data_IF_278560548576
#
_entry.id   IF_278560548576
#
_cell.length_a   1.000
_cell.length_b   1.000
_cell.length_c   1.000
_cell.angle_alpha   90.00
_cell.angle_beta   90.00
_cell.angle_gamma   90.00
#
_symmetry.space_group_name_H-M   'P 1'
#
loop_
_entity.id
_entity.type
_entity.pdbx_description
1 polymer ?
#
# COMPACT_ATOMS: atom_id res chain seq x y z
N UNK A 1 -20.38 -9.10 -0.49
CA UNK A 1 -21.33 -10.32 0.03
C UNK A 1 -21.43 -10.68 1.57
N UNK A 2 -21.45 -10.61 2.67
CA UNK A 2 -21.42 -11.31 3.65
C UNK A 2 -21.12 -12.58 3.52
N UNK A 3 -19.89 -13.05 3.36
CA UNK A 3 -19.67 -14.36 3.60
C UNK A 3 -17.52 -14.36 3.53
N UNK A 4 -17.11 -15.54 3.64
CA UNK A 4 -15.19 -15.60 3.88
C UNK A 4 -14.76 -15.20 2.86
N UNK A 5 -15.47 -15.26 1.93
CA UNK A 5 -14.88 -14.79 0.22
C UNK A 5 -14.82 -12.98 -0.17
N UNK A 6 -16.26 -12.59 0.63
CA UNK A 6 -16.25 -11.08 1.19
C UNK A 6 -15.12 -10.51 1.48
N UNK A 7 -15.10 -10.56 2.68
CA UNK A 7 -14.43 -10.20 3.62
C UNK A 7 -12.74 -10.56 3.04
N UNK A 8 -12.35 -12.03 2.89
CA UNK A 8 -10.73 -12.26 1.93
C UNK A 8 -10.18 -11.69 1.06
N UNK A 9 -11.43 -11.13 -0.10
CA UNK A 9 -10.60 -10.49 -1.40
C UNK A 9 -10.26 -8.79 -0.91
N UNK A 10 -11.14 -7.88 -0.26
CA UNK A 10 -10.84 -7.12 0.15
C UNK A 10 -9.38 -6.56 1.11
N UNK A 11 -9.30 -7.84 1.83
CA UNK A 11 -8.47 -8.14 2.61
C UNK A 11 -7.20 -8.33 1.96
N UNK A 12 -7.31 -9.06 1.18
CA UNK A 12 -5.86 -9.63 0.29
C UNK A 12 -5.57 -8.12 -0.31
N UNK A 13 -6.30 -6.89 -0.94
CA UNK A 13 -5.79 -6.29 -1.74
C UNK A 13 -5.24 -5.60 -0.71
N UNK A 14 -5.37 -5.12 0.51
CA UNK A 14 -4.66 -4.18 1.66
C UNK A 14 -3.88 -4.61 2.05
N UNK A 15 -3.73 -6.16 2.30
CA UNK A 15 -2.67 -6.96 2.72
C UNK A 15 -1.59 -6.64 1.59
N UNK A 16 -1.75 -6.91 0.00
CA UNK A 16 -0.93 -6.96 -0.70
C UNK A 16 -0.28 -5.68 -0.98
N UNK A 17 -1.10 -4.40 -1.14
CA UNK A 17 -0.24 -2.91 -1.00
C UNK A 17 0.00 -2.40 0.30
N UNK A 18 -0.08 -2.55 1.75
CA UNK A 18 0.22 -2.60 2.77
C UNK A 18 1.79 -3.04 2.23
N UNK A 19 1.50 -4.78 2.08
CA UNK A 19 3.64 -5.23 2.65
C UNK A 19 4.25 -4.67 1.47
N UNK A 20 3.54 -4.33 0.03
CA UNK A 20 4.19 -3.98 -1.36
C UNK A 20 4.88 -2.14 -0.62
N UNK A 21 3.69 -1.44 -0.11
CA UNK A 21 4.25 -0.22 0.05
C UNK A 21 5.09 -0.17 1.12
N UNK A 22 5.68 -0.97 1.85
CA UNK A 22 6.42 -1.26 3.44
C UNK A 22 7.53 -1.63 2.76
N UNK A 23 8.16 -1.74 1.62
CA UNK A 23 9.07 -2.11 0.92
C UNK A 23 9.55 -1.09 -0.01
N UNK A 24 8.50 -0.42 -0.84
CA UNK A 24 8.59 0.48 -2.33
C UNK A 24 9.33 2.19 -1.65
N UNK A 25 8.33 2.25 -0.65
CA UNK A 25 8.54 3.76 0.18
C UNK A 25 10.36 3.90 1.03
N UNK A 26 10.41 2.84 1.43
CA UNK A 26 11.78 2.63 2.67
C UNK A 26 12.79 2.52 1.02
N UNK A 27 12.90 1.85 -0.12
CA UNK A 27 13.45 2.21 -0.92
C UNK A 27 13.33 3.50 -1.89
N UNK A 28 12.83 4.03 -2.09
CA UNK A 28 12.47 5.54 -2.38
C UNK A 28 12.95 6.28 -1.96
N UNK A 29 13.20 6.16 -0.13
CA UNK A 29 13.71 7.27 0.63
C UNK A 29 15.05 6.69 0.74
N UNK A 30 15.60 5.72 0.58
CA UNK A 30 17.24 4.94 0.70
C UNK A 30 17.91 5.62 -0.79
N UNK A 31 17.38 5.70 -1.98
CA UNK A 31 17.56 6.49 -2.76
C UNK A 31 17.42 7.58 -3.02
N UNK A 32 16.75 8.68 -2.64
CA UNK A 32 16.99 9.61 -2.48
C UNK A 32 17.94 9.99 -1.76
N UNK A 33 18.13 9.51 -0.59
CA UNK A 33 19.31 10.00 0.80
C UNK A 33 20.72 9.88 0.14
N UNK A 34 20.85 8.33 -0.67
CA UNK A 34 22.52 8.44 -2.02
C UNK A 34 22.63 9.19 -2.77
N UNK A 35 21.49 10.01 -3.28
CA UNK A 35 22.14 10.85 -4.35
C UNK A 35 22.00 12.14 -3.76
N UNK A 36 22.22 12.46 -2.57
CA UNK A 36 22.99 13.73 -1.87
C UNK A 36 24.19 14.13 -2.77
N UNK A 37 24.34 15.21 -3.96
CA UNK A 37 24.87 15.44 -4.70
C UNK A 37 24.82 15.64 -6.25
N UNK A 38 23.80 14.55 -7.02
CA UNK A 38 23.66 14.33 -8.44
C UNK A 38 22.16 15.09 -8.69
N UNK A 39 21.81 16.12 -9.95
CA UNK A 39 20.24 16.43 -9.75
C UNK A 39 19.63 15.52 -9.71
N UNK A 40 18.64 15.79 -8.81
CA UNK A 40 17.70 14.74 -8.19
C UNK A 40 16.14 14.68 -8.90
N UNK A 41 16.30 13.79 -9.96
CA UNK A 41 15.86 13.11 -10.67
C UNK A 41 15.17 11.44 -10.76
N UNK A 42 14.01 11.32 -9.69
CA UNK A 42 13.22 10.32 -9.35
C UNK A 42 13.79 9.03 -10.69
N UNK A 43 14.06 7.89 -10.44
CA UNK A 43 14.91 7.09 -11.72
C UNK A 43 13.24 6.99 -12.27
N UNK A 44 13.58 6.61 -13.69
CA UNK A 44 12.23 6.13 -14.45
C UNK A 44 11.32 4.91 -13.83
N UNK A 45 12.42 4.12 -13.56
CA UNK A 45 11.40 2.91 -12.49
C UNK A 45 10.13 3.14 -11.88
N UNK A 46 10.59 4.16 -10.56
CA UNK A 46 9.24 4.86 -9.72
C UNK A 46 8.82 5.17 -10.21
N UNK A 47 8.55 6.12 -11.15
CA UNK A 47 7.28 6.68 -12.42
C UNK A 47 6.87 5.21 -13.02
N UNK A 48 7.42 4.33 -13.31
CA UNK A 48 6.80 3.26 -14.25
C UNK A 48 6.11 2.28 -13.03
N UNK A 49 6.50 1.59 -11.75
CA UNK A 49 6.09 1.68 -10.78
C UNK A 49 4.74 2.12 -9.95
N UNK A 50 4.92 3.49 -9.92
CA UNK A 50 3.63 4.14 -10.03
C UNK A 50 2.61 4.15 -10.85
N UNK A 51 2.80 4.52 -12.29
CA UNK A 51 2.02 3.90 -13.08
C UNK A 51 1.05 2.74 -13.12
N UNK A 52 2.04 1.48 -13.37
CA UNK A 52 1.07 0.25 -13.28
C UNK A 52 0.64 0.20 -11.58
N UNK A 53 0.68 0.73 -10.47
CA UNK A 53 0.20 0.90 -9.43
C UNK A 53 -1.17 1.14 -9.30
N UNK A 54 -1.34 2.58 -10.23
CA UNK A 54 -2.58 3.24 -10.52
C UNK A 54 -3.19 2.44 -11.52
N UNK A 55 -2.47 1.78 -12.89
CA UNK A 55 -3.68 1.13 -13.78
C UNK A 55 -4.13 -0.13 -13.14
N UNK A 56 -3.62 -0.99 -12.26
CA UNK A 56 -3.73 -2.06 -11.19
C UNK A 56 -4.88 -1.75 -10.82
N UNK A 57 -5.09 -0.45 -10.12
CA UNK A 57 -6.47 -0.12 -8.84
C UNK A 57 -7.24 0.45 -10.15
N UNK A 58 -7.02 1.39 -11.46
CA UNK A 58 -8.38 1.30 -12.00
C UNK A 58 -8.85 0.34 -12.62
N UNK A 59 -8.14 -1.07 -12.94
CA UNK A 59 -8.19 -2.26 -13.07
C UNK A 59 -9.31 -3.12 -12.55
N UNK A 60 -8.84 -3.38 -11.47
CA UNK A 60 -9.44 -3.89 -10.39
C UNK A 60 -10.95 -3.40 -10.37
N UNK A 61 -11.16 -1.87 -9.41
CA UNK A 61 -12.02 -1.12 -9.15
C UNK A 61 -13.13 -0.91 -10.82
N UNK A 62 -12.68 -1.64 -11.73
CA UNK A 62 -13.55 -1.87 -12.79
C UNK A 62 -14.11 -3.01 -13.26
N UNK A 63 -12.86 -3.90 -12.70
CA UNK A 63 -13.72 -5.23 -12.18
C UNK A 63 -14.70 -5.39 -11.22
N UNK A 64 -14.00 -4.62 -10.48
CA UNK A 64 -15.24 -4.98 -9.09
C UNK A 64 -16.75 -4.33 -9.29
N UNK A 65 -16.85 -3.24 -9.87
CA UNK A 65 -18.13 -2.40 -10.37
C UNK A 65 -18.89 -3.51 -11.03
N UNK A 66 -17.95 -4.30 -12.36
CA UNK A 66 -18.73 -5.44 -13.09
C UNK A 66 -19.23 -6.39 -12.41
N UNK A 67 -18.44 -6.69 -11.58
CA UNK A 67 -18.59 -7.61 -10.70
C UNK A 67 -19.76 -7.71 -9.52
N UNK A 68 -19.86 -6.80 -9.14
CA UNK A 68 -20.96 -6.27 -8.32
C UNK A 68 -22.31 -5.59 -9.30
N UNK A 69 -22.44 -5.51 -10.09
CA UNK A 69 -23.26 -4.79 -10.74
C UNK A 69 -24.01 -5.72 -11.79
N UNK A 70 -23.44 -6.98 -12.47
CA UNK A 70 -23.58 -7.47 -13.54
C UNK A 70 -23.60 -8.58 -13.45
N UNK A 71 -22.94 -9.55 -12.46
CA UNK A 71 -23.31 -11.35 -12.21
C UNK A 71 -24.86 -11.14 -12.25
N UNK A 72 -24.96 -12.94 -12.81
CA UNK A 72 -26.33 -12.71 -12.67
C UNK A 72 -27.48 -12.28 -11.74
N UNK A 73 -26.97 -12.50 -10.18
CA UNK A 73 -27.62 -12.13 -9.65
C UNK A 73 -27.17 -10.77 -8.96
N UNK A 74 -26.92 -9.82 -9.66
CA UNK A 74 -26.42 -8.01 -9.75
C UNK A 74 -28.01 -7.52 -10.03
N UNK A 75 -28.02 -6.09 -9.44
CA UNK A 75 -28.45 -5.00 -9.54
C UNK A 75 -28.94 -5.00 -11.08
N UNK A 76 -27.93 -4.73 -12.00
CA UNK A 76 -27.74 -4.61 -13.38
C UNK A 76 -27.80 -3.24 -13.87
N UNK A 77 -27.67 -2.26 -12.74
CA UNK A 77 -27.43 -0.67 -13.08
C UNK A 77 -28.89 -0.18 -12.64
N UNK A 78 -29.56 -1.05 -12.40
CA UNK A 78 -31.25 -0.68 -11.23
C UNK A 78 -31.08 -0.09 -10.22
N UNK A 79 -31.13 0.94 -9.75
CA UNK A 79 -30.98 1.31 -8.64
C UNK A 79 -32.33 1.07 -7.36
N UNK A 80 -33.10 1.41 -8.55
CA UNK A 80 -34.62 1.59 -7.97
C UNK A 80 -36.12 0.44 -9.03
N UNK A 81 -36.44 -0.35 -7.95
CA UNK A 81 -37.79 -0.76 -9.01
C UNK A 81 -38.92 -1.56 -8.04
N UNK A 82 -39.91 -0.84 -7.81
CA UNK A 82 -41.15 -0.48 -6.76
C UNK A 82 -39.73 -1.17 -5.17
N UNK A 83 -39.08 -0.40 -4.88
CA UNK A 83 -38.17 -0.73 -3.91
C UNK A 83 -36.53 -0.34 -4.46
N UNK A 84 -35.86 -0.50 -3.46
CA UNK A 84 -34.08 -0.72 -3.47
C UNK A 84 -34.26 -1.84 -3.87
N UNK A 85 -33.22 -2.07 -5.32
CA UNK A 85 -32.27 -3.18 -5.41
C UNK A 85 -31.08 -2.98 -4.80
N UNK A 86 -30.55 -4.02 -3.79
CA UNK A 86 -29.42 -4.28 -3.95
C UNK A 86 -28.32 -4.07 -3.55
N UNK A 87 -29.06 -2.54 -2.53
CA UNK A 87 -27.94 -1.77 -1.98
C UNK A 87 -26.81 -2.10 -1.50
N UNK A 88 -26.53 -3.19 -1.11
CA UNK A 88 -25.03 -3.52 -0.61
C UNK A 88 -24.30 -3.66 -1.53
N UNK A 89 -24.87 -4.53 -3.29
CA UNK A 89 -23.41 -4.39 -4.25
C UNK A 89 -23.16 -2.46 -4.61
N UNK A 90 -24.56 -1.50 -4.68
CA UNK A 90 -24.20 -0.72 -5.00
C UNK A 90 -23.46 0.28 -3.80
N UNK A 91 -23.21 -0.14 -2.73
CA UNK A 91 -22.22 0.36 -1.93
C UNK A 91 -21.05 0.15 -2.03
N UNK A 92 -20.77 -1.68 -2.67
CA UNK A 92 -19.17 -1.98 -2.99
C UNK A 92 -18.81 -1.21 -4.18
N UNK A 93 -20.10 -1.09 -4.70
CA UNK A 93 -19.43 -0.55 -6.04
C UNK A 93 -18.73 0.88 -6.40
N UNK A 94 -19.62 1.86 -5.26
CA UNK A 94 -19.09 3.20 -4.57
C UNK A 94 -18.07 3.12 -4.02
N UNK A 95 -17.36 2.44 -3.30
CA UNK A 95 -16.57 2.10 -2.81
C UNK A 95 -15.10 1.54 -3.75
N UNK A 96 -15.30 0.57 -4.75
CA UNK A 96 -14.25 0.60 -6.17
C UNK A 96 -14.30 1.84 -6.88
N UNK A 97 -15.52 2.43 -7.07
CA UNK A 97 -15.33 3.70 -7.89
C UNK A 97 -14.23 4.86 -7.55
N UNK A 98 -14.21 5.24 -5.77
CA UNK A 98 -13.27 5.62 -5.37
C UNK A 98 -12.15 5.31 -5.48
N UNK A 99 -11.26 4.03 -4.89
CA UNK A 99 -10.81 3.46 -5.56
C UNK A 99 -10.12 3.36 -7.00
N UNK A 100 -10.99 3.50 -8.04
CA UNK A 100 -10.94 3.76 -9.42
C UNK A 100 -10.48 5.16 -9.64
N UNK A 101 -11.02 5.90 -8.88
CA UNK A 101 -10.55 7.59 -8.88
C UNK A 101 -9.03 7.52 -8.37
N UNK A 102 -8.59 7.06 -7.51
CA UNK A 102 -7.87 7.12 -6.60
C UNK A 102 -5.92 6.40 -7.86
N UNK A 103 -6.31 5.35 -8.22
CA UNK A 103 -5.90 4.68 -9.64
C UNK A 103 -5.42 6.10 -10.79
N UNK A 104 -6.62 6.53 -10.78
CA UNK A 104 -6.52 7.76 -12.21
C UNK A 104 -5.70 9.19 -11.74
N UNK A 105 -5.82 9.48 -10.17
CA UNK A 105 -4.64 10.26 -9.75
C UNK A 105 -3.31 9.39 -9.53
N UNK A 106 -3.02 8.61 -9.48
CA UNK A 106 -1.62 7.99 -9.66
C UNK A 106 -1.39 7.72 -10.57
N UNK A 107 -1.75 7.50 -11.90
CA UNK A 107 -1.68 7.35 -13.17
C UNK A 107 -1.15 8.82 -13.77
N UNK A 108 -1.85 9.53 -13.34
CA UNK A 108 -2.14 11.64 -13.85
C UNK A 108 -0.59 11.92 -12.84
N UNK A 109 -0.51 11.67 -11.94
CA UNK A 109 0.78 11.86 -11.26
C UNK A 109 2.14 11.13 -11.77
N UNK A 110 1.48 10.33 -12.28
CA UNK A 110 3.04 9.54 -12.84
C UNK A 110 3.38 9.78 -14.29
N UNK A 111 1.99 10.55 -14.73
CA UNK A 111 2.59 10.95 -16.36
C UNK A 111 2.63 12.40 -16.25
N UNK A 112 3.44 12.71 -17.74
CA UNK A 112 4.41 14.05 -17.79
C UNK A 112 3.11 15.56 -17.86
N UNK A 113 1.62 15.68 -17.28
CA UNK A 113 0.66 16.20 -16.98
C UNK A 113 0.96 17.05 -15.82
N UNK A 114 0.90 18.48 -16.27
CA UNK A 114 1.22 19.47 -15.12
C UNK A 114 -0.26 19.13 -14.15
N UNK A 115 -0.24 18.47 -12.90
CA UNK A 115 -1.10 17.76 -12.15
C UNK A 115 -0.20 18.63 -10.58
N UNK A 116 -1.24 19.03 -9.51
CA UNK A 116 -1.02 19.41 -8.10
C UNK A 116 -0.03 18.40 -7.31
N UNK A 117 0.56 19.21 -6.41
CA UNK A 117 1.12 17.70 -5.98
C UNK A 117 0.87 17.09 -4.68
N UNK A 118 0.32 15.96 -5.03
CA UNK A 118 -0.19 14.92 -3.52
C UNK A 118 -1.30 15.14 -3.80
N UNK A 119 -1.54 14.95 -5.41
CA UNK A 119 -3.63 14.62 -5.66
C UNK A 119 -3.65 12.93 -5.61
N UNK A 120 -2.44 12.62 -5.87
CA UNK A 120 -2.30 10.79 -5.31
C UNK A 120 -2.95 10.28 -3.86
N UNK A 121 -1.99 11.27 -3.21
CA UNK A 121 -2.53 11.19 -1.79
C UNK A 121 -3.67 11.44 -1.37
N UNK A 122 -4.30 12.57 -1.79
CA UNK A 122 -5.61 12.99 -1.52
C UNK A 122 -6.85 12.18 -2.34
N UNK A 123 -6.43 11.52 -3.48
CA UNK A 123 -7.79 10.94 -3.74
C UNK A 123 -7.58 9.38 -2.80
N UNK A 124 -6.65 8.92 -2.57
CA UNK A 124 -6.43 7.71 -1.76
C UNK A 124 -7.16 8.06 -0.63
N UNK A 125 -6.59 8.72 0.21
CA UNK A 125 -7.35 9.49 1.07
C UNK A 125 -8.60 9.16 1.13
N UNK A 126 -9.43 10.09 -0.29
CA UNK A 126 -10.78 10.38 0.03
C UNK A 126 -11.41 9.00 -0.40
N UNK A 127 -10.63 8.09 -0.87
CA UNK A 127 -11.32 6.30 -1.55
C UNK A 127 -10.89 5.71 -0.10
N UNK A 128 -10.37 5.48 0.82
CA UNK A 128 -10.27 4.86 2.26
C UNK A 128 -11.28 5.74 3.25
N UNK A 129 -11.61 7.10 3.23
CA UNK A 129 -12.78 7.75 3.80
C UNK A 129 -13.92 7.07 3.40
N UNK A 130 -14.46 7.36 2.21
CA UNK A 130 -15.55 6.37 1.62
C UNK A 130 -15.65 5.04 1.53
N UNK A 131 -14.38 4.48 1.98
CA UNK A 131 -14.79 3.00 2.11
C UNK A 131 -14.74 2.86 3.55
N UNK A 132 -14.76 3.88 4.80
CA UNK A 132 -14.45 3.67 6.11
C UNK A 132 -16.21 4.68 6.43
N UNK A 133 -16.37 5.40 5.79
CA UNK A 133 -18.10 6.20 5.71
C UNK A 133 -18.83 4.49 5.86
N UNK A 134 -18.78 4.39 4.54
CA UNK A 134 -20.26 3.42 3.89
C UNK A 134 -19.97 1.69 5.30
N UNK A 135 -19.01 1.66 4.85
CA UNK A 135 -18.86 0.61 6.62
C UNK A 135 -18.97 0.76 7.91
N UNK A 136 -19.08 2.21 8.24
CA UNK A 136 -19.56 2.73 9.29
C UNK A 136 -20.87 2.57 9.37
N UNK A 137 -21.92 3.12 8.02
CA UNK A 137 -23.29 2.77 8.32
C UNK A 137 -24.09 1.56 7.76
N UNK A 138 -23.02 0.59 7.38
CA UNK A 138 -23.08 -0.30 7.28
C UNK A 138 -23.58 -1.87 8.20
N UNK A 139 -22.71 -1.93 8.99
CA UNK A 139 -22.43 -2.26 10.53
C UNK A 139 -24.13 -2.24 11.75
N UNK A 140 -24.56 -0.88 11.08
CA UNK A 140 -25.87 -0.80 12.38
C UNK A 140 -26.97 -2.48 12.51
N UNK A 141 -27.48 -2.69 13.83
CA UNK A 141 -28.37 -3.46 14.08
C UNK A 141 -27.45 -5.03 13.71
N UNK A 142 -26.40 -5.20 13.77
CA UNK A 142 -26.01 -6.37 13.92
C UNK A 142 -25.54 -6.90 15.33
N UNK A 143 -25.54 -8.25 15.23
CA UNK A 143 -25.65 -8.50 16.81
C UNK A 143 -24.23 -7.92 17.33
N UNK A 144 -23.81 -8.48 19.01
CA UNK A 144 -22.88 -7.46 19.55
C UNK A 144 -21.50 -7.83 18.60
N UNK A 145 -20.99 -9.23 18.64
CA UNK A 145 -20.03 -9.43 18.33
C UNK A 145 -19.52 -8.85 16.70
N UNK A 146 -20.25 -8.99 16.19
CA UNK A 146 -20.52 -8.55 14.52
C UNK A 146 -20.21 -7.39 14.47
N UNK A 147 -21.01 -6.34 15.40
CA UNK A 147 -20.57 -5.03 15.08
C UNK A 147 -19.25 -4.72 16.23
N UNK A 148 -18.63 -5.12 17.05
CA UNK A 148 -17.65 -4.45 17.71
C UNK A 148 -16.12 -5.08 16.72
N UNK A 149 -16.14 -6.24 15.89
CA UNK A 149 -15.35 -6.71 14.95
C UNK A 149 -15.03 -5.79 13.82
N UNK A 150 -16.45 -5.47 13.47
CA UNK A 150 -16.16 -4.13 12.35
C UNK A 150 -16.08 -2.92 12.91
N UNK A 151 -16.47 -2.54 14.43
CA UNK A 151 -15.91 -1.25 14.46
C UNK A 151 -14.45 -1.22 14.82
N UNK A 152 -14.01 -2.08 15.16
CA UNK A 152 -12.35 -2.31 15.00
C UNK A 152 -11.79 -2.21 13.80
N UNK A 153 -12.27 -2.67 12.45
CA UNK A 153 -11.49 -2.18 11.11
C UNK A 153 -11.92 -0.70 11.11
N UNK A 154 -12.87 -0.26 11.38
CA UNK A 154 -12.38 1.30 11.50
C UNK A 154 -11.77 2.16 11.93
N UNK A 155 -11.01 1.77 13.43
CA UNK A 155 -9.68 2.45 13.64
C UNK A 155 -8.54 2.25 12.38
N UNK A 156 -8.41 1.29 12.36
CA UNK A 156 -7.38 0.85 10.55
C UNK A 156 -7.90 1.89 10.01
N UNK A 157 -8.93 1.95 9.16
CA UNK A 157 -9.27 2.46 7.82
C UNK A 157 -9.33 3.89 8.18
N UNK A 158 -9.69 4.86 8.99
CA UNK A 158 -10.14 6.03 10.05
C UNK A 158 -8.35 6.76 10.23
N UNK A 159 -7.34 5.69 10.79
CA UNK A 159 -6.09 5.74 10.67
C UNK A 159 -5.24 5.73 9.56
N UNK A 160 -5.67 5.14 8.87
CA UNK A 160 -5.54 5.23 7.31
C UNK A 160 -5.27 6.63 6.61
N UNK A 161 -6.29 6.77 6.57
CA UNK A 161 -7.38 8.28 6.31
C UNK A 161 -6.16 9.47 6.54
N UNK A 162 -6.31 9.35 8.03
CA UNK A 162 -5.50 10.37 8.84
C UNK A 162 -4.22 10.33 8.23
N UNK A 163 -3.60 9.33 8.50
CA UNK A 163 -2.24 9.08 8.02
C UNK A 163 -1.82 9.81 6.69
N UNK A 164 -2.92 8.90 5.52
CA UNK A 164 -2.73 9.37 3.99
C UNK A 164 -3.03 10.69 3.80
N UNK A 165 -4.07 11.28 4.52
CA UNK A 165 -4.23 12.99 4.31
C UNK A 165 -3.16 13.65 5.18
N UNK A 166 -2.40 13.36 5.88
CA UNK A 166 -1.27 14.12 6.46
C UNK A 166 0.23 13.94 5.15
N UNK A 167 0.02 13.29 4.65
CA UNK A 167 1.14 13.05 3.59
C UNK A 167 0.40 13.84 2.34
N UNK A 168 -0.51 14.51 2.38
CA UNK A 168 -1.13 15.81 1.26
C UNK A 168 0.22 16.92 1.58
N UNK A 169 -0.06 17.05 3.19
CA UNK A 169 0.52 18.46 3.22
C UNK A 169 2.38 18.22 3.35
N UNK A 170 2.81 17.21 4.34
CA UNK A 170 3.84 16.45 4.51
C UNK A 170 4.28 15.25 3.68
N UNK A 171 4.93 15.74 2.01
CA UNK A 171 5.15 14.74 1.20
C UNK A 171 6.39 13.82 1.93
N UNK A 172 6.77 12.83 1.53
CA UNK A 172 7.76 11.43 1.81
C UNK A 172 8.24 12.12 3.10
N UNK A 173 7.41 12.12 3.94
CA UNK A 173 7.22 11.90 5.31
C UNK A 173 7.50 10.48 5.62
N UNK A 174 8.74 9.65 6.37
CA UNK A 174 9.11 8.18 6.38
C UNK A 174 7.93 7.68 7.49
N UNK A 175 7.73 8.45 8.08
CA UNK A 175 6.81 7.97 9.39
C UNK A 175 5.53 7.43 9.04
N UNK A 176 4.67 8.83 8.50
CA UNK A 176 3.71 8.95 7.44
C UNK A 176 3.60 7.29 6.91
N UNK A 177 4.41 7.32 5.67
CA UNK A 177 4.22 6.17 4.47
C UNK A 177 4.37 4.78 5.41
N UNK A 178 5.19 4.99 6.89
CA UNK A 178 5.52 3.41 7.35
C UNK A 178 4.28 3.03 8.19
N UNK A 179 3.87 4.55 9.11
CA UNK A 179 2.54 4.44 9.59
C UNK A 179 0.92 3.49 8.29
N UNK A 180 1.01 4.93 7.30
CA UNK A 180 0.17 4.01 6.25
C UNK A 180 0.30 2.47 5.67
N UNK A 181 1.11 2.02 5.85
CA UNK A 181 1.64 0.97 5.26
C UNK A 181 1.36 -0.19 6.25
N UNK A 182 1.44 -0.14 7.43
CA UNK A 182 1.18 -0.61 8.74
C UNK A 182 -0.41 -0.72 8.72
N UNK A 183 -0.76 0.08 8.64
CA UNK A 183 -2.31 0.23 8.65
C UNK A 183 -2.89 -0.49 7.78
N UNK A 184 -2.55 -0.32 6.32
CA UNK A 184 -3.05 -0.69 5.35
C UNK A 184 -2.85 -2.79 5.57
N UNK A 185 -1.88 -2.81 5.95
CA UNK A 185 -1.15 -4.66 6.21
C UNK A 185 -2.74 -4.99 7.72
N UNK A 186 -2.26 -4.01 8.69
CA UNK A 186 -3.68 -4.09 9.86
C UNK A 186 -5.05 -4.16 9.12
N UNK A 187 -5.18 -3.37 8.51
CA UNK A 187 -6.91 -3.52 7.68
C UNK A 187 -7.40 -4.80 6.97
N UNK A 188 -5.98 -5.61 5.97
CA UNK A 188 -6.06 -6.54 5.35
C UNK A 188 -5.99 -7.68 6.09
N UNK A 189 -5.11 -7.90 7.23
CA UNK A 189 -5.31 -9.22 8.33
C UNK A 189 -6.55 -8.61 8.97
N UNK A 190 -7.13 -8.05 9.29
CA UNK A 190 -8.30 -8.32 10.17
C UNK A 190 -9.52 -8.04 9.15
N UNK A 191 -9.58 -8.01 8.34
CA UNK A 191 -10.84 -7.94 7.17
C UNK A 191 -10.30 -10.00 7.10
N UNK A 192 -9.06 -10.51 7.26
CA UNK A 192 -9.71 -12.29 7.06
C UNK A 192 -9.67 -12.28 8.53
N UNK A 193 -9.94 -11.59 9.70
CA UNK A 193 -10.20 -12.39 11.32
C UNK A 193 -11.59 -11.76 11.23
N UNK A 194 -12.16 -11.16 10.97
CA UNK A 194 -13.50 -10.62 10.59
C UNK A 194 -14.38 -12.33 9.56
N UNK A 195 -13.82 -12.45 8.93
CA UNK A 195 -13.90 -13.75 7.88
C UNK A 195 -14.02 -14.90 8.83
N UNK A 196 -12.93 -15.60 9.65
CA UNK A 196 -12.53 -16.55 10.44
C UNK A 196 -13.62 -17.00 11.52
N UNK A 197 -13.80 -15.57 12.27
CA UNK A 197 -14.86 -14.90 13.66
C UNK A 197 -16.22 -15.47 12.85
N UNK A 198 -16.40 -14.77 12.13
CA UNK A 198 -18.24 -14.42 11.59
C UNK A 198 -18.54 -15.84 11.12
N UNK A 199 -17.49 -16.25 9.84
CA UNK A 199 -17.62 -17.44 8.88
C UNK A 199 -16.76 -18.64 9.11
N UNK A 200 -16.75 -19.02 9.93
CA UNK A 200 -15.14 -20.17 10.34
C UNK A 200 -15.68 -21.16 9.22
N UNK A 201 -14.32 -21.32 8.62
CA UNK A 201 -14.38 -22.51 7.73
C UNK A 201 -14.56 -23.84 8.17
N UNK A 202 -13.87 -23.98 9.45
CA UNK A 202 -14.03 -25.25 10.14
C UNK A 202 -13.85 -24.79 12.06
N UNK A 203 -14.86 -25.43 12.92
CA UNK A 203 -14.94 -25.38 13.71
C UNK A 203 -16.21 -24.69 14.52
N UNK A 204 -16.85 -24.69 15.70
CA UNK A 204 -17.68 -24.23 16.33
C UNK A 204 -18.19 -22.87 15.90
N UNK A 205 -19.24 -22.10 15.91
CA UNK A 205 -19.50 -20.73 15.36
C UNK A 205 -19.74 -20.63 16.96
N UNK A 206 -18.70 -19.18 16.93
CA UNK A 206 -18.74 -17.89 18.03
C UNK A 206 -20.30 -17.59 18.56
N UNK A 207 -20.03 -17.39 19.58
CA UNK A 207 -21.51 -17.10 20.86
C UNK A 207 -20.93 -15.22 20.55
N UNK A 208 -21.63 -14.93 19.74
CA UNK A 208 -21.61 -13.68 19.54
C UNK A 208 -22.63 -12.20 20.58
N UNK A 209 -22.62 -12.69 21.60
CA UNK A 209 -23.29 -12.34 23.14
C UNK A 209 -22.51 -12.62 23.92
N UNK A 210 -21.53 -13.66 24.08
CA UNK A 210 -20.46 -13.43 25.06
C UNK A 210 -19.15 -12.50 25.03
N UNK A 211 -18.99 -12.06 26.45
CA UNK A 211 -18.55 -10.68 26.44
C UNK A 211 -16.74 -11.18 26.29
N UNK A 212 -16.48 -12.53 26.74
CA UNK A 212 -15.42 -12.87 26.49
C UNK A 212 -14.46 -12.90 25.15
N UNK A 213 -16.04 -13.24 24.04
CA UNK A 213 -15.30 -13.00 22.75
C UNK A 213 -15.28 -11.66 22.10
N UNK A 214 -15.38 -10.75 23.10
CA UNK A 214 -15.88 -9.03 22.57
C UNK A 214 -13.95 -8.73 23.32
N UNK A 215 -13.78 -9.02 24.47
CA UNK A 215 -12.39 -8.98 25.44
C UNK A 215 -11.35 -9.83 24.14
N UNK A 216 -11.13 -10.87 24.05
CA UNK A 216 -10.47 -11.70 23.34
C UNK A 216 -10.15 -11.16 21.62
N UNK A 217 -11.18 -10.58 20.99
CA UNK A 217 -10.76 -9.69 19.97
C UNK A 217 -10.47 -9.07 20.20
N UNK A 218 -10.53 -7.84 20.94
CA UNK A 218 -9.87 -6.72 21.08
C UNK A 218 -8.44 -6.61 21.67
N UNK A 219 -8.17 -7.81 22.55
CA UNK A 219 -6.72 -8.07 22.52
C UNK A 219 -6.19 -8.21 21.36
N UNK A 220 -6.59 -9.57 20.19
CA UNK A 220 -6.40 -9.71 19.19
C UNK A 220 -5.94 -8.54 18.17
N UNK A 221 -7.00 -7.91 17.90
CA UNK A 221 -6.22 -6.61 16.79
C UNK A 221 -5.34 -5.70 17.15
N UNK A 222 -4.93 -6.01 18.57
CA UNK A 222 -3.66 -5.32 19.45
C UNK A 222 -2.72 -5.94 18.84
N UNK A 223 -2.55 -7.64 18.90
CA UNK A 223 -1.25 -8.54 18.41
C UNK A 223 -1.34 -8.29 16.95
N UNK A 224 -2.65 -7.89 16.09
CA UNK A 224 -2.48 -7.46 14.36
C UNK A 224 -1.63 -6.37 14.48
N UNK A 225 -1.57 -5.32 15.47
CA UNK A 225 -0.96 -3.92 14.68
C UNK A 225 0.25 -4.65 15.19
N UNK A 226 0.20 -5.01 16.63
CA UNK A 226 2.44 -5.45 16.51
C UNK A 226 3.07 -6.19 15.59
N UNK A 227 2.01 -7.06 15.00
CA UNK A 227 2.96 -7.83 13.94
C UNK A 227 2.63 -7.06 12.51
N UNK A 228 1.95 -6.37 12.38
CA UNK A 228 1.96 -5.18 11.21
C UNK A 228 2.90 -4.41 11.24
N UNK A 229 3.41 -3.85 12.45
CA UNK A 229 4.72 -3.06 12.69
C UNK A 229 5.81 -3.39 12.79
N UNK A 230 6.16 -4.86 13.17
CA UNK A 230 7.25 -5.73 12.97
C UNK A 230 7.60 -6.49 11.89
N UNK A 231 6.63 -6.66 10.94
CA UNK A 231 6.37 -6.69 9.44
C UNK A 231 6.98 -5.22 8.68
N UNK A 232 6.77 -4.27 9.13
CA UNK A 232 7.01 -3.33 8.68
C UNK A 232 8.39 -2.66 8.91
N UNK A 233 8.70 -3.11 9.96
CA UNK A 233 10.07 -2.62 10.23
C UNK A 233 11.38 -3.66 10.04
N UNK A 234 10.67 -4.94 10.12
CA UNK A 234 11.66 -5.88 9.51
C UNK A 234 12.16 -5.55 8.47
N UNK A 235 11.19 -5.00 6.95
CA UNK A 235 11.02 -4.71 6.05
C UNK A 235 12.11 -3.05 5.35
N UNK A 236 11.87 -2.57 6.52
CA UNK A 236 12.62 -1.65 6.20
C UNK A 236 13.73 -1.24 6.19
N UNK A 237 14.42 -2.31 8.10
CA UNK A 237 16.20 -2.81 8.09
C UNK A 237 16.23 -3.87 6.78
N UNK A 238 15.81 -4.54 6.43
CA UNK A 238 16.09 -5.24 5.07
C UNK A 238 16.34 -4.43 3.85
N UNK A 239 15.40 -3.28 3.54
CA UNK A 239 15.63 -2.77 2.52
C UNK A 239 16.73 -1.96 2.72
N UNK A 240 17.09 -1.27 3.80
CA UNK A 240 18.20 -0.20 4.15
C UNK A 240 19.69 -1.45 4.68
N UNK A 241 19.54 -2.40 5.03
CA UNK A 241 20.94 -2.87 4.47
C UNK A 241 21.35 -3.31 3.27
N UNK A 242 20.26 -3.40 2.38
CA UNK A 242 20.33 -4.28 1.29
C UNK A 242 21.11 -3.04 0.21
N UNK A 243 20.08 -1.45 0.79
CA UNK A 243 20.81 -0.57 -0.06
C UNK A 243 22.04 0.15 0.04
N UNK A 244 22.55 0.01 1.46
CA UNK A 244 23.61 0.00 2.10
C UNK A 244 24.71 -0.81 1.56
N UNK A 245 24.38 -1.83 1.30
CA UNK A 245 25.46 -2.85 0.75
C UNK A 245 25.77 -2.66 -0.66
N UNK A 246 24.81 -2.55 -0.89
CA UNK A 246 24.94 -1.92 -3.25
C UNK A 246 25.91 -0.64 -3.41
N UNK A 247 25.62 0.19 -2.08
CA UNK A 247 26.24 1.53 -2.07
C UNK A 247 27.55 1.31 -1.58
N UNK A 248 27.93 0.45 -1.02
CA UNK A 248 29.69 0.03 -0.67
C UNK A 248 30.22 -0.72 -1.68
N UNK A 249 29.21 -1.54 -2.39
CA UNK A 249 29.92 -2.47 -3.43
C UNK A 249 30.14 -1.11 -4.44
N UNK A 250 29.53 -0.64 -5.24
CA UNK A 250 29.72 0.77 -6.02
C UNK A 250 30.36 1.47 -5.66
N UNK A 251 30.70 2.03 -4.51
CA UNK A 251 32.00 3.04 -4.11
C UNK A 251 33.40 1.93 -4.11
N UNK A 252 33.42 0.94 -3.71
CA UNK A 252 34.83 -0.13 -3.74
C UNK A 252 34.76 -0.47 -5.62
N UNK A 253 34.21 -0.61 -6.69
CA UNK A 253 34.37 -0.44 -7.97
C UNK A 253 35.05 0.98 -8.32
N UNK A 254 34.45 2.19 -7.93
CA UNK A 254 34.61 3.25 -8.27
C UNK A 254 36.34 3.53 -7.87
N UNK A 255 36.24 3.08 -7.02
CA UNK A 255 37.73 3.19 -6.25
C UNK A 255 38.93 2.45 -6.92
N UNK A 256 38.58 1.13 -6.92
CA UNK A 256 39.24 0.08 -7.90
C UNK A 256 40.01 0.24 -9.38
N UNK A 257 38.57 1.18 -9.92
CA UNK A 257 38.65 1.88 -11.32
C UNK A 257 39.21 2.93 -11.27
N UNK A 258 39.51 3.53 -10.63
CA UNK A 258 40.12 5.06 -10.37
C UNK A 258 41.64 4.27 -10.01
N UNK A 259 41.42 3.56 -9.41
CA UNK A 259 43.26 3.20 -9.13
C UNK A 259 44.10 2.14 -10.51
N UNK A 260 43.07 1.64 -10.88
CA UNK A 260 43.37 0.61 -12.53
C UNK A 260 44.05 2.23 -13.43
N UNK A 261 42.73 3.35 -13.25
CA UNK A 261 43.48 4.11 -14.42
C UNK A 261 44.79 5.07 -14.21
N UNK A 262 44.89 5.33 -12.69
CA UNK A 262 46.18 5.80 -12.79
C UNK A 262 47.41 5.17 -12.20
N UNK A 263 47.09 4.02 -12.32
CA UNK A 263 47.98 3.05 -12.50
C UNK A 263 48.44 2.79 -14.19
N UNK A 264 47.56 2.81 -15.19
CA UNK A 264 47.70 2.87 -16.22
C UNK A 264 48.23 4.03 -17.14
N UNK A 265 47.62 5.28 -16.53
CA UNK A 265 48.45 6.48 -17.13
C UNK A 265 50.04 6.97 -16.19
N UNK A 266 50.38 6.03 -15.53
CA UNK A 266 51.56 6.35 -15.00
C UNK A 266 52.75 5.38 -15.68
N UNK A 267 51.93 3.95 -16.29
CA UNK A 267 52.40 3.20 -16.85
C UNK A 267 52.83 3.35 -18.00
N UNK A 268 52.17 4.53 -19.12
CA UNK A 268 51.92 5.03 -20.17
C UNK A 268 52.98 6.47 -20.49
N UNK A 269 53.17 6.92 -19.27
CA UNK A 269 54.25 7.99 -18.73
C UNK A 269 55.47 7.54 -18.51
N UNK A 270 55.98 6.44 -18.25
CA UNK A 270 57.11 6.02 -17.85
C UNK A 270 57.41 5.26 -19.57
N UNK A 271 56.35 4.45 -20.00
CA UNK A 271 57.22 3.93 -21.21
C UNK A 271 57.50 5.34 -22.60
N UNK A 272 56.46 6.51 -22.14
CA UNK A 272 57.03 8.00 -23.26
C UNK A 272 58.47 8.25 -22.81
N UNK A 273 58.63 7.97 -20.82
CA UNK A 273 60.03 8.70 -20.77
C UNK A 273 60.84 7.53 -21.54
N UNK A 274 60.68 6.33 -21.41
CA UNK A 274 61.78 5.20 -22.02
C UNK A 274 62.14 5.86 -23.75
N UNK A 275 61.44 5.83 -24.55
CA UNK A 275 61.67 6.53 -25.54
C UNK A 275 61.97 7.12 -25.94
N UNK A 276 62.45 8.32 -24.81
CA UNK A 276 63.45 9.93 -25.03
C UNK A 276 64.49 9.59 -24.87
N UNK A 277 64.94 8.65 -23.65
CA UNK A 277 66.56 8.59 -23.80
C UNK A 277 66.81 7.35 -24.41
N UNK A 278 66.42 7.15 -25.51
CA UNK A 278 67.45 5.84 -26.23
C UNK A 278 67.71 7.24 -27.84
N UNK A 279 67.29 8.60 -27.43
CA UNK A 279 68.03 9.06 -28.78
C UNK A 279 69.09 10.29 -28.68
#
# INVERSE_FOLDING_TARGET
MANFKGHALPGSFFLLFGLWWSVKYPMRQCWKNNLHGRRQKLPLFFTRIDLIEGAIKIFFSFVGIMAEQFVPDGPHAHLYNDGWVKLMNWQHSTMYLFFGISGIADVLCASSLPVPKGLDRMALSLALFVEGFLFYFHVHNRPPLDTHIHSLLLFAVFGGVASTMLEVFILDHPILELTRSSLAILQGTWFYQIGFVLFPLRGPEWNEKDHGNLMFITMCYCWHLAVALLIVGINYSIVFCAMRRRGAGQRDQIEIGLRKSALSDTSTQKALLQDSDEE
#
